data_IF_082293655110
#
_entry.id   IF_082293655110
#
_cell.length_a   1.000
_cell.length_b   1.000
_cell.length_c   1.000
_cell.angle_alpha   90.00
_cell.angle_beta   90.00
_cell.angle_gamma   90.00
#
_symmetry.space_group_name_H-M   'P 1'
#
loop_
_entity.id
_entity.type
_entity.pdbx_description
1 polymer ?
#
# COMPACT_ATOMS: atom_id res chain seq x y z
N UNK A 1 -37.09 -15.95 -10.74
CA UNK A 1 -37.08 -14.49 -11.18
C UNK A 1 -36.53 -14.63 -13.07
N UNK A 2 -37.23 -14.46 -13.98
CA UNK A 2 -37.22 -13.90 -14.85
C UNK A 2 -36.23 -12.21 -15.60
N UNK A 3 -35.72 -12.09 -16.51
CA UNK A 3 -35.22 -10.99 -17.03
C UNK A 3 -36.41 -9.53 -17.24
N UNK A 4 -37.61 -10.15 -17.19
CA UNK A 4 -38.73 -9.07 -17.51
C UNK A 4 -39.47 -8.87 -16.11
N UNK A 5 -39.26 -9.16 -15.14
CA UNK A 5 -39.12 -8.65 -13.44
C UNK A 5 -38.35 -7.33 -13.09
N UNK A 6 -36.98 -7.64 -13.68
CA UNK A 6 -36.27 -6.70 -13.36
C UNK A 6 -36.31 -4.92 -14.31
N UNK A 7 -37.09 -5.26 -15.05
CA UNK A 7 -37.00 -3.78 -16.13
C UNK A 7 -38.75 -3.10 -15.21
N UNK A 8 -39.31 -3.81 -14.65
CA UNK A 8 -40.43 -3.25 -14.62
C UNK A 8 -40.47 -2.35 -12.93
N UNK A 9 -39.43 -3.19 -12.44
CA UNK A 9 -38.62 -2.14 -11.51
C UNK A 9 -38.06 -0.98 -11.64
N UNK A 10 -37.53 -0.95 -12.74
CA UNK A 10 -36.66 0.09 -13.33
C UNK A 10 -37.45 1.50 -13.31
N UNK A 11 -38.60 0.99 -14.40
CA UNK A 11 -39.18 2.02 -15.05
C UNK A 11 -40.25 2.64 -13.61
N UNK A 12 -40.32 1.88 -12.58
CA UNK A 12 -41.51 2.63 -11.22
C UNK A 12 -40.11 3.19 -10.82
N UNK A 13 -38.97 3.30 -10.78
CA UNK A 13 -38.18 4.53 -9.89
C UNK A 13 -38.02 5.70 -10.86
N UNK A 14 -38.55 5.85 -12.07
CA UNK A 14 -37.77 6.96 -13.12
C UNK A 14 -39.54 7.73 -12.50
N UNK A 15 -40.60 7.42 -12.45
CA UNK A 15 -41.64 8.61 -12.35
C UNK A 15 -42.11 8.95 -11.16
N UNK A 16 -41.27 9.10 -10.62
CA UNK A 16 -41.06 9.38 -8.46
C UNK A 16 -40.50 10.62 -8.61
N UNK A 17 -39.91 10.87 -9.45
CA UNK A 17 -38.69 11.73 -9.17
C UNK A 17 -39.18 13.59 -9.97
N UNK A 18 -39.79 12.91 -10.60
CA UNK A 18 -40.70 14.77 -11.66
C UNK A 18 -41.92 15.43 -10.53
N UNK A 19 -42.07 15.67 -9.14
CA UNK A 19 -42.77 16.74 -8.75
C UNK A 19 -41.92 17.61 -7.31
N UNK A 20 -42.07 18.80 -7.99
CA UNK A 20 -41.37 19.67 -6.77
C UNK A 20 -40.68 20.63 -7.21
N UNK A 21 -41.43 21.77 -7.56
CA UNK A 21 -40.37 22.96 -7.72
C UNK A 21 -41.12 24.12 -8.16
N UNK A 22 -41.74 24.73 -7.45
CA UNK A 22 -43.05 25.91 -7.86
C UNK A 22 -43.08 26.70 -6.65
N UNK A 23 -43.03 28.31 -6.78
CA UNK A 23 -43.14 28.97 -6.17
C UNK A 23 -41.78 29.65 -5.50
N UNK A 24 -40.93 30.74 -5.58
CA UNK A 24 -41.99 32.03 -5.33
C UNK A 24 -41.36 33.00 -6.08
N UNK A 25 -42.18 34.13 -6.82
CA UNK A 25 -41.99 35.17 -7.15
C UNK A 25 -42.96 36.74 -7.00
N UNK A 26 -42.19 37.94 -6.64
CA UNK A 26 -42.95 38.78 -5.95
C UNK A 26 -41.48 39.22 -4.83
N UNK A 27 -41.40 40.42 -5.33
CA UNK A 27 -41.69 41.84 -5.12
C UNK A 27 -41.20 43.02 -5.28
N UNK A 28 -41.64 43.77 -5.98
CA UNK A 28 -41.16 45.76 -5.73
C UNK A 28 -41.18 46.12 -7.37
N UNK A 29 -41.73 46.02 -8.61
CA UNK A 29 -42.00 47.38 -9.06
C UNK A 29 -41.82 48.79 -8.18
N UNK A 30 -40.71 49.60 -8.84
CA UNK A 30 -40.83 51.02 -8.71
C UNK A 30 -40.33 51.75 -10.22
N UNK A 31 -41.37 52.55 -10.85
CA UNK A 31 -40.86 53.52 -11.30
C UNK A 31 -39.96 53.69 -12.32
N UNK A 32 -40.56 53.67 -13.58
CA UNK A 32 -40.21 54.68 -14.66
C UNK A 32 -39.72 56.12 -14.70
N UNK A 33 -39.28 56.53 -15.63
CA UNK A 33 -39.06 57.63 -16.33
C UNK A 33 -37.90 58.48 -16.35
N UNK A 34 -36.78 58.66 -17.16
CA UNK A 34 -36.72 60.44 -17.74
C UNK A 34 -35.43 59.94 -18.57
N UNK A 35 -35.31 60.91 -19.79
CA UNK A 35 -34.21 60.82 -20.37
C UNK A 35 -33.69 60.00 -21.55
N UNK A 36 -34.14 59.35 -22.47
CA UNK A 36 -33.43 60.24 -24.40
C UNK A 36 -32.98 61.31 -24.27
N UNK A 37 -31.97 61.68 -24.98
CA UNK A 37 -31.46 62.82 -25.83
C UNK A 37 -30.38 63.51 -25.59
N UNK A 38 -29.16 63.81 -26.43
CA UNK A 38 -28.36 64.48 -26.13
C UNK A 38 -27.24 64.60 -25.03
N UNK A 39 -26.33 63.83 -25.66
CA UNK A 39 -24.95 64.92 -25.96
C UNK A 39 -23.96 63.76 -26.59
N UNK A 40 -23.23 64.25 -27.77
CA UNK A 40 -22.56 63.70 -28.59
C UNK A 40 -21.66 64.61 -28.23
N UNK A 41 -20.62 64.43 -27.92
CA UNK A 41 -19.25 65.11 -28.50
C UNK A 41 -18.61 65.22 -26.50
N UNK A 42 -17.36 64.80 -26.17
CA UNK A 42 -16.17 64.61 -25.90
C UNK A 42 -15.81 63.78 -24.49
N UNK A 43 -14.97 63.01 -25.37
CA UNK A 43 -13.57 62.44 -24.65
C UNK A 43 -13.11 60.82 -25.75
N UNK A 44 -12.72 61.23 -26.23
CA UNK A 44 -11.72 60.14 -27.14
C UNK A 44 -10.63 60.65 -27.03
N UNK A 45 -9.78 61.48 -25.69
CA UNK A 45 -8.38 61.42 -26.12
C UNK A 45 -7.85 60.84 -24.89
N UNK A 46 -8.58 60.34 -23.44
CA UNK A 46 -7.83 59.45 -22.56
C UNK A 46 -7.97 57.84 -22.22
N UNK A 47 -8.17 57.71 -23.15
CA UNK A 47 -8.53 55.89 -23.69
C UNK A 47 -6.94 55.41 -23.94
N UNK A 48 -6.26 56.16 -25.06
CA UNK A 48 -5.10 55.52 -25.29
C UNK A 48 -4.41 55.21 -24.91
N UNK A 49 -3.98 56.37 -23.54
CA UNK A 49 -2.46 56.19 -22.82
C UNK A 49 -2.57 55.15 -21.84
N UNK A 50 -3.63 54.91 -21.00
CA UNK A 50 -4.09 54.06 -19.86
C UNK A 50 -3.97 52.37 -21.00
N UNK A 51 -4.48 52.33 -21.72
CA UNK A 51 -4.64 51.08 -22.62
C UNK A 51 -3.01 50.65 -23.27
N UNK A 52 -1.70 51.52 -23.80
CA UNK A 52 -0.48 51.40 -23.54
C UNK A 52 0.01 51.34 -22.51
N UNK A 53 -0.23 51.52 -21.43
CA UNK A 53 0.56 51.75 -19.80
C UNK A 53 -0.10 50.18 -19.15
N UNK A 54 -0.93 49.85 -19.71
CA UNK A 54 -1.82 48.85 -18.92
C UNK A 54 -0.83 47.18 -19.98
N UNK A 55 -0.65 47.58 -21.16
CA UNK A 55 0.29 46.56 -22.16
C UNK A 55 2.21 46.92 -21.85
N UNK A 56 2.39 47.59 -21.57
CA UNK A 56 4.02 47.69 -21.20
C UNK A 56 4.00 46.90 -19.73
N UNK A 57 2.91 47.06 -18.81
CA UNK A 57 3.04 46.55 -17.78
C UNK A 57 2.79 44.78 -17.71
N UNK A 58 2.26 44.17 -18.87
CA UNK A 58 1.72 42.78 -19.13
C UNK A 58 2.80 42.18 -19.84
N UNK A 59 3.47 43.08 -21.11
CA UNK A 59 5.08 42.83 -21.60
C UNK A 59 5.89 42.29 -20.57
N UNK A 60 6.49 43.36 -19.70
CA UNK A 60 7.34 42.90 -18.76
C UNK A 60 7.24 42.13 -17.70
N UNK A 61 5.94 41.47 -17.32
CA UNK A 61 5.88 40.35 -16.78
C UNK A 61 5.80 39.10 -17.50
N UNK A 62 5.41 39.36 -18.83
CA UNK A 62 5.78 38.01 -19.68
C UNK A 62 7.77 37.60 -19.85
N UNK A 63 7.80 39.57 -20.08
CA UNK A 63 9.56 39.43 -20.43
C UNK A 63 10.37 38.47 -19.24
N UNK A 64 9.93 38.98 -17.82
CA UNK A 64 10.16 38.35 -16.46
C UNK A 64 10.21 36.76 -16.43
N UNK A 65 8.71 36.42 -16.95
CA UNK A 65 8.15 35.12 -17.08
C UNK A 65 9.13 33.85 -17.81
N UNK A 66 9.58 34.79 -18.91
CA UNK A 66 10.62 34.42 -20.05
C UNK A 66 12.00 34.06 -19.72
N UNK A 67 12.07 35.25 -19.15
CA UNK A 67 13.69 35.80 -18.34
C UNK A 67 13.74 33.74 -17.03
N UNK A 68 12.58 34.08 -16.23
CA UNK A 68 12.75 33.05 -15.11
C UNK A 68 12.65 31.79 -15.89
N UNK A 69 12.30 31.56 -17.13
CA UNK A 69 12.02 30.54 -17.44
C UNK A 69 13.56 29.87 -18.16
N UNK A 70 14.14 31.22 -18.46
CA UNK A 70 15.02 30.69 -19.04
C UNK A 70 16.86 30.68 -18.01
N UNK A 71 15.97 31.48 -17.03
CA UNK A 71 17.52 31.40 -15.98
C UNK A 71 17.15 29.98 -15.12
N UNK A 72 15.84 29.43 -15.05
CA UNK A 72 15.67 27.99 -14.63
C UNK A 72 16.06 26.90 -15.46
N UNK A 73 15.81 27.10 -16.56
CA UNK A 73 16.59 26.10 -17.76
C UNK A 73 18.33 26.28 -17.46
N UNK A 74 18.80 27.48 -17.24
CA UNK A 74 20.34 27.32 -17.33
C UNK A 74 20.85 27.04 -15.66
N UNK A 75 19.78 26.79 -14.59
CA UNK A 75 20.23 26.45 -13.26
C UNK A 75 20.37 24.96 -13.31
N UNK A 76 19.09 24.51 -14.05
CA UNK A 76 18.88 22.82 -14.50
C UNK A 76 19.92 22.65 -15.24
N UNK A 77 20.14 22.92 -16.14
CA UNK A 77 21.91 22.95 -17.02
C UNK A 77 23.13 22.59 -16.65
N UNK A 78 22.77 23.62 -15.69
CA UNK A 78 24.12 23.98 -14.91
C UNK A 78 24.32 22.63 -13.46
N UNK A 79 23.09 22.35 -12.89
CA UNK A 79 22.88 21.48 -11.63
C UNK A 79 23.47 20.16 -12.70
N UNK A 80 22.56 19.60 -13.66
CA UNK A 80 22.48 18.65 -14.72
C UNK A 80 24.10 18.24 -14.83
N UNK A 81 24.65 19.24 -15.33
CA UNK A 81 26.69 19.19 -15.66
C UNK A 81 26.96 18.96 -14.52
N UNK A 82 26.94 19.42 -13.79
CA UNK A 82 27.64 19.33 -12.33
C UNK A 82 27.67 17.87 -11.93
N UNK A 83 25.99 17.40 -12.27
CA UNK A 83 25.66 15.78 -11.75
C UNK A 83 26.33 14.59 -12.38
N UNK A 84 26.75 15.44 -13.62
CA UNK A 84 27.45 14.63 -14.92
C UNK A 84 28.64 14.61 -14.54
N UNK A 85 29.65 15.49 -14.37
CA UNK A 85 31.13 15.60 -13.85
C UNK A 85 30.96 14.86 -12.71
N UNK A 86 30.06 14.97 -11.66
CA UNK A 86 30.18 13.89 -10.10
C UNK A 86 29.77 12.17 -10.72
N UNK A 87 28.93 12.26 -11.35
CA UNK A 87 29.23 10.54 -12.02
C UNK A 87 30.43 10.37 -12.44
N UNK A 88 31.02 10.75 -13.23
CA UNK A 88 32.44 10.67 -13.91
C UNK A 88 33.54 10.67 -13.00
N UNK A 89 33.34 11.25 -11.96
CA UNK A 89 34.77 11.34 -11.31
C UNK A 89 34.86 9.96 -10.38
N UNK A 90 33.42 9.64 -9.96
CA UNK A 90 33.11 8.18 -9.05
C UNK A 90 32.95 7.10 -9.97
N UNK A 91 32.61 7.14 -11.25
CA UNK A 91 33.42 6.13 -11.89
C UNK A 91 34.79 5.96 -12.62
N UNK A 92 35.52 6.95 -12.68
CA UNK A 92 36.97 6.55 -12.52
C UNK A 92 37.60 6.39 -11.37
N UNK A 93 36.84 7.06 -10.22
CA UNK A 93 37.77 6.76 -9.16
C UNK A 93 37.02 5.11 -8.50
N UNK A 94 36.29 4.55 -8.68
CA UNK A 94 35.68 3.58 -8.61
C UNK A 94 36.84 2.20 -9.28
N UNK A 95 37.14 2.61 -10.83
CA UNK A 95 38.09 2.02 -11.31
C UNK A 95 39.27 1.62 -10.97
N UNK A 96 39.61 2.76 -10.16
CA UNK A 96 41.30 2.72 -9.49
C UNK A 96 40.85 2.00 -8.09
N UNK A 97 40.18 2.13 -8.02
CA UNK A 97 40.08 1.33 -6.42
C UNK A 97 39.72 -0.25 -6.67
N UNK A 98 38.58 -0.62 -7.73
CA UNK A 98 38.85 -1.95 -8.23
C UNK A 98 40.35 -2.76 -8.70
N UNK A 99 40.97 -0.90 -9.45
CA UNK A 99 42.42 -1.81 -9.88
C UNK A 99 43.65 -1.90 -8.93
N UNK A 100 42.94 -1.46 -7.90
CA UNK A 100 44.20 -1.23 -6.44
C UNK A 100 43.55 -2.57 -5.52
N UNK A 101 42.36 -3.01 -5.55
CA UNK A 101 42.04 -3.71 -4.27
C UNK A 101 40.97 -5.04 -5.23
N UNK A 102 41.62 -5.68 -5.70
CA UNK A 102 41.26 -7.10 -6.28
C UNK A 102 40.47 -8.30 -5.86
N UNK A 103 40.97 -7.99 -4.51
CA UNK A 103 40.40 -9.06 -3.41
C UNK A 103 39.05 -8.31 -2.89
N UNK A 104 38.41 -7.14 -3.29
CA UNK A 104 37.18 -6.92 -3.17
C UNK A 104 36.15 -7.80 -3.77
N UNK A 105 36.44 -8.47 -5.24
CA UNK A 105 35.38 -9.34 -5.72
C UNK A 105 34.68 -10.54 -4.62
N UNK A 106 35.94 -10.98 -4.24
CA UNK A 106 35.44 -11.83 -3.13
C UNK A 106 34.99 -11.92 -1.79
N UNK A 107 35.39 -10.79 -1.04
CA UNK A 107 34.90 -10.07 0.03
C UNK A 107 33.78 -9.61 0.03
N UNK A 108 33.30 -8.62 -0.95
CA UNK A 108 32.28 -7.54 -1.00
C UNK A 108 30.68 -8.08 -1.76
N UNK A 109 29.73 -8.08 -1.25
CA UNK A 109 28.58 -8.82 -1.65
C UNK A 109 28.00 -7.87 -2.82
N UNK A 110 28.01 -8.28 -4.10
CA UNK A 110 28.21 -7.92 -5.53
C UNK A 110 26.38 -8.32 -5.48
N UNK A 111 25.42 -7.44 -5.97
CA UNK A 111 24.17 -7.80 -6.15
C UNK A 111 24.06 -8.97 -7.18
N UNK A 112 24.72 -8.93 -8.07
CA UNK A 112 24.77 -10.32 -9.11
C UNK A 112 25.13 -11.61 -8.58
N UNK A 113 25.56 -11.81 -7.50
CA UNK A 113 25.68 -12.96 -6.53
C UNK A 113 24.45 -13.33 -6.77
N UNK A 114 23.87 -14.53 -7.57
CA UNK A 114 22.90 -15.86 -6.43
C UNK A 114 22.78 -15.96 -5.19
N UNK A 115 23.98 -16.42 -4.44
CA UNK A 115 24.10 -16.78 -3.08
C UNK A 115 23.41 -16.02 -2.36
N UNK A 116 23.47 -14.32 -2.78
CA UNK A 116 23.21 -12.86 -1.76
C UNK A 116 21.46 -12.85 -2.20
N UNK A 117 21.41 -13.25 -3.57
CA UNK A 117 20.19 -13.20 -3.48
C UNK A 117 18.96 -14.12 -2.57
N UNK A 118 19.36 -15.29 -2.74
CA UNK A 118 19.50 -16.64 -1.33
C UNK A 118 19.20 -16.53 -0.37
N UNK A 119 20.41 -15.54 0.06
CA UNK A 119 20.19 -15.19 1.62
C UNK A 119 19.60 -14.14 2.09
N UNK A 120 19.19 -12.76 0.67
CA UNK A 120 17.92 -11.82 1.38
C UNK A 120 16.69 -12.30 1.18
N UNK A 121 16.35 -13.57 -0.03
CA UNK A 121 14.81 -13.70 0.22
C UNK A 121 14.72 -15.00 1.78
N UNK A 122 16.00 -15.65 2.24
CA UNK A 122 15.83 -16.27 3.42
C UNK A 122 15.51 -15.75 4.61
N UNK A 123 16.22 -13.97 4.62
CA UNK A 123 16.77 -13.10 5.67
C UNK A 123 14.97 -12.47 6.07
N UNK A 124 14.57 -12.33 4.78
CA UNK A 124 13.24 -12.06 4.53
C UNK A 124 12.21 -12.56 4.43
N UNK A 125 11.94 -13.93 4.24
CA UNK A 125 11.41 -15.37 5.05
C UNK A 125 10.86 -15.23 6.36
N UNK A 126 12.20 -15.51 6.86
CA UNK A 126 12.61 -15.44 8.51
C UNK A 126 12.16 -14.22 8.60
N UNK A 127 11.96 -13.08 8.86
CA UNK A 127 11.52 -12.05 9.20
C UNK A 127 10.08 -11.72 8.95
N UNK A 128 9.46 -12.08 8.00
CA UNK A 128 8.00 -12.58 7.89
C UNK A 128 7.54 -13.68 8.86
N UNK A 129 8.12 -14.97 9.51
CA UNK A 129 7.57 -15.59 9.98
C UNK A 129 8.30 -15.33 11.44
N UNK A 130 9.17 -14.30 11.72
CA UNK A 130 9.33 -13.72 13.19
C UNK A 130 8.43 -12.51 13.65
N UNK A 131 8.09 -12.02 12.42
CA UNK A 131 7.48 -11.32 12.85
C UNK A 131 5.43 -11.44 13.46
N UNK A 132 5.41 -12.85 12.68
CA UNK A 132 4.08 -13.62 13.69
C UNK A 132 4.24 -14.69 15.03
N UNK A 133 5.68 -15.15 14.98
CA UNK A 133 6.03 -15.88 16.22
C UNK A 133 6.38 -14.96 17.59
N UNK A 134 7.24 -13.80 16.89
CA UNK A 134 7.20 -13.23 18.26
C UNK A 134 6.16 -12.32 19.10
N UNK A 135 4.90 -11.99 18.54
CA UNK A 135 3.79 -11.63 19.24
C UNK A 135 2.97 -12.56 19.94
N UNK A 136 3.20 -13.97 18.89
CA UNK A 136 2.58 -15.00 19.71
C UNK A 136 2.97 -15.79 20.55
N UNK A 137 4.65 -15.42 21.10
CA UNK A 137 5.51 -16.25 22.16
C UNK A 137 5.17 -15.24 23.13
N UNK A 138 5.14 -14.31 22.79
CA UNK A 138 4.75 -13.31 24.23
C UNK A 138 3.43 -12.93 24.87
N UNK A 139 2.04 -13.44 24.15
CA UNK A 139 0.74 -13.61 23.95
C UNK A 139 0.47 -14.80 24.66
N UNK A 140 0.96 -16.04 24.64
CA UNK A 140 0.54 -17.42 24.93
C UNK A 140 1.85 -17.70 25.42
N UNK A 141 3.21 -17.05 26.05
CA UNK A 141 4.19 -17.80 26.74
C UNK A 141 4.67 -18.98 26.14
N UNK A 142 4.05 -19.02 24.70
CA UNK A 142 5.05 -20.82 23.57
C UNK A 142 6.31 -20.77 24.39
N UNK A 143 7.06 -20.08 24.85
CA UNK A 143 8.48 -20.77 25.04
C UNK A 143 8.49 -21.27 26.67
N UNK A 144 7.50 -20.42 27.77
CA UNK A 144 7.21 -21.50 28.66
C UNK A 144 6.87 -22.51 29.07
N UNK A 145 5.48 -22.77 28.38
CA UNK A 145 4.61 -24.26 28.51
C UNK A 145 4.86 -25.07 27.74
N UNK A 146 6.10 -25.07 27.01
CA UNK A 146 5.94 -26.17 25.94
C UNK A 146 7.54 -26.48 26.66
N UNK A 147 8.15 -26.14 27.81
CA UNK A 147 9.49 -27.02 27.88
C UNK A 147 10.60 -27.43 27.55
N UNK A 148 10.69 -27.12 25.89
CA UNK A 148 11.08 -27.53 25.34
C UNK A 148 12.45 -26.40 24.90
N UNK A 149 13.44 -26.43 25.56
CA UNK A 149 14.80 -25.96 25.14
C UNK A 149 14.73 -25.57 23.88
N UNK A 150 14.51 -26.44 22.68
CA UNK A 150 14.18 -26.31 20.91
C UNK A 150 13.58 -24.79 21.06
N UNK A 151 12.64 -24.41 21.74
CA UNK A 151 11.64 -23.55 20.94
C UNK A 151 12.70 -22.34 21.63
N UNK A 152 13.00 -22.13 22.61
CA UNK A 152 14.38 -21.22 23.26
C UNK A 152 15.11 -20.88 22.60
N UNK A 153 16.01 -22.41 21.86
CA UNK A 153 17.36 -22.46 20.61
C UNK A 153 16.94 -21.82 19.58
N UNK A 154 15.75 -22.05 19.43
CA UNK A 154 14.90 -21.75 17.48
C UNK A 154 15.17 -20.18 17.55
N UNK A 155 14.76 -19.62 18.45
CA UNK A 155 14.38 -17.91 19.18
C UNK A 155 16.07 -17.03 18.58
N UNK A 156 17.05 -17.88 19.58
CA UNK A 156 18.16 -17.57 19.61
C UNK A 156 18.75 -17.49 18.63
N UNK A 157 18.75 -18.84 17.52
CA UNK A 157 19.14 -19.14 16.27
C UNK A 157 18.51 -18.06 15.11
N UNK A 158 17.27 -17.72 15.17
CA UNK A 158 16.49 -16.27 14.32
C UNK A 158 17.48 -15.25 14.58
N UNK A 159 17.80 -14.94 16.28
CA UNK A 159 18.23 -13.74 16.65
C UNK A 159 19.92 -13.57 16.30
N UNK A 160 20.36 -14.79 15.77
CA UNK A 160 21.83 -14.84 15.56
C UNK A 160 21.66 -14.88 13.45
N UNK A 161 20.64 -15.25 13.28
CA UNK A 161 20.54 -15.07 11.74
C UNK A 161 20.52 -13.26 11.68
N UNK A 162 19.77 -12.76 12.07
CA UNK A 162 19.85 -11.89 12.06
C UNK A 162 20.53 -10.41 12.24
N UNK A 163 21.41 -10.57 13.12
CA UNK A 163 23.23 -10.51 13.54
C UNK A 163 24.09 -10.41 12.48
N UNK A 164 24.23 -12.06 12.04
CA UNK A 164 24.31 -12.48 11.08
C UNK A 164 23.82 -11.29 9.46
N UNK A 165 22.84 -11.02 9.05
CA UNK A 165 22.35 -10.24 8.06
C UNK A 165 22.38 -8.90 8.02
N UNK A 166 22.47 -8.62 9.73
CA UNK A 166 23.48 -7.05 9.63
C UNK A 166 24.92 -7.06 9.43
N UNK A 167 25.46 -8.11 9.92
CA UNK A 167 27.02 -8.07 9.18
C UNK A 167 27.17 -8.42 8.34
N UNK A 168 26.55 -8.52 7.81
CA UNK A 168 26.59 -9.01 5.92
C UNK A 168 26.37 -7.51 4.95
N UNK A 169 25.24 -6.55 5.71
CA UNK A 169 25.12 -5.58 5.05
C UNK A 169 26.15 -4.22 4.95
N UNK A 170 26.95 -4.38 5.96
CA UNK A 170 28.53 -3.90 5.91
C UNK A 170 29.22 -3.83 4.53
N UNK A 171 29.02 -5.36 3.76
CA UNK A 171 29.86 -5.78 3.33
C UNK A 171 28.95 -5.98 1.89
N UNK A 172 27.62 -5.03 1.66
CA UNK A 172 27.11 -5.21 1.04
C UNK A 172 27.58 -3.77 0.02
N UNK A 173 27.93 -4.04 -1.22
CA UNK A 173 27.88 -3.33 -2.69
C UNK A 173 26.43 -2.44 -2.73
N UNK A 174 26.35 -1.10 -2.56
CA UNK A 174 25.59 -0.17 -3.21
C UNK A 174 25.13 0.60 -4.80
N UNK A 175 24.02 0.06 -5.04
CA UNK A 175 24.05 0.87 -6.81
C UNK A 175 23.96 2.92 -6.32
N UNK A 176 24.84 3.43 -6.89
CA UNK A 176 24.53 4.84 -7.31
C UNK A 176 24.48 5.46 -8.07
N UNK A 177 23.66 5.93 -8.80
CA UNK A 177 23.12 6.28 -9.75
C UNK A 177 23.76 5.65 -11.53
N UNK A 178 23.24 3.56 -11.18
CA UNK A 178 23.82 3.05 -12.25
C UNK A 178 25.36 2.37 -12.18
N UNK A 179 26.05 2.94 -10.89
CA UNK A 179 27.27 2.67 -10.66
C UNK A 179 27.30 2.04 -9.62
N UNK A 180 28.25 0.55 -9.49
CA UNK A 180 28.21 -0.29 -8.11
C UNK A 180 29.23 0.32 -7.53
N UNK A 181 29.17 1.07 -6.31
CA UNK A 181 30.30 1.09 -5.11
C UNK A 181 30.82 0.39 -4.42
N UNK A 182 31.95 -0.26 -4.51
CA UNK A 182 32.49 -1.36 -3.58
C UNK A 182 33.82 -0.75 -2.25
N UNK A 183 33.69 0.38 -1.89
CA UNK A 183 34.53 0.86 -0.93
C UNK A 183 34.05 0.94 0.15
N UNK A 184 34.29 0.22 1.01
CA UNK A 184 33.61 0.23 2.43
C UNK A 184 33.81 1.28 3.39
N UNK A 185 34.19 1.85 3.47
CA UNK A 185 34.63 3.22 4.20
C UNK A 185 33.38 4.17 3.58
N UNK A 186 33.44 4.17 2.53
CA UNK A 186 31.98 4.45 1.84
C UNK A 186 30.69 4.20 2.34
N UNK A 187 30.28 3.00 2.09
CA UNK A 187 29.12 1.57 2.42
C UNK A 187 29.11 2.35 4.19
N UNK A 188 29.99 1.86 4.93
CA UNK A 188 30.13 2.19 6.41
C UNK A 188 29.20 3.76 6.20
N UNK A 189 29.97 4.96 6.02
CA UNK A 189 29.57 6.58 6.54
C UNK A 189 27.87 6.57 5.84
N UNK A 190 27.66 6.32 4.73
CA UNK A 190 26.56 6.10 4.01
C UNK A 190 25.33 5.25 4.81
N UNK A 191 25.71 3.87 5.37
CA UNK A 191 24.71 3.56 6.43
C UNK A 191 24.51 4.10 8.16
N UNK A 192 26.14 4.47 8.38
CA UNK A 192 25.59 5.20 9.54
C UNK A 192 24.46 6.57 9.37
N UNK A 193 24.88 7.18 8.03
CA UNK A 193 23.90 8.91 7.80
C UNK A 193 22.79 8.57 7.53
N UNK A 194 22.35 7.30 7.19
CA UNK A 194 20.83 6.92 6.76
C UNK A 194 19.78 6.41 8.06
N UNK A 195 20.85 6.31 9.09
CA UNK A 195 20.39 6.03 10.30
C UNK A 195 19.33 4.11 10.43
N UNK A 196 19.57 3.79 9.31
CA UNK A 196 19.26 2.17 9.07
C UNK A 196 20.03 1.74 10.05
N UNK A 197 21.46 1.35 10.57
CA UNK A 197 21.84 1.15 11.17
C UNK A 197 21.28 1.18 12.84
N UNK A 198 20.48 2.22 12.86
CA UNK A 198 19.81 1.97 14.52
C UNK A 198 18.58 0.58 14.40
N UNK A 199 18.34 0.67 13.52
CA UNK A 199 17.04 -0.28 12.84
C UNK A 199 17.28 -2.02 12.92
N UNK A 200 18.15 -1.89 12.30
CA UNK A 200 19.16 -3.18 12.04
C UNK A 200 19.59 -3.60 13.66
N UNK A 201 20.08 -2.52 13.83
CA UNK A 201 20.88 -3.05 15.31
C UNK A 201 19.75 -3.55 16.44
N UNK A 202 18.74 -2.98 16.14
CA UNK A 202 17.57 -3.80 17.60
C UNK A 202 16.95 -4.57 17.10
N UNK A 203 16.96 -4.57 15.16
CA UNK A 203 16.34 -6.13 14.94
C UNK A 203 17.24 -6.88 15.37
N UNK A 204 18.39 -6.95 15.44
CA UNK A 204 19.79 -8.15 15.36
C UNK A 204 19.84 -8.12 17.11
N UNK A 205 19.36 -7.71 18.15
CA UNK A 205 19.46 -7.73 19.35
C UNK A 205 18.73 -9.17 19.71
N UNK A 206 19.70 -10.03 20.66
CA UNK A 206 19.02 -11.23 21.04
C UNK A 206 18.23 -11.35 22.23
N UNK A 207 17.49 -10.03 22.32
CA UNK A 207 15.80 -10.41 23.49
C UNK A 207 15.58 -11.09 23.70
N UNK A 208 15.25 -12.54 22.70
CA UNK A 208 15.26 -13.64 23.37
C UNK A 208 16.00 -14.42 24.14
N UNK A 209 17.38 -14.45 24.03
CA UNK A 209 18.24 -14.35 25.18
C UNK A 209 18.17 -13.63 26.36
N UNK A 210 18.51 -12.28 26.22
CA UNK A 210 18.30 -11.21 27.22
C UNK A 210 17.28 -11.17 28.06
N UNK A 211 16.33 -11.45 27.81
CA UNK A 211 14.74 -11.56 28.40
C UNK A 211 14.29 -12.92 29.07
N UNK A 212 14.91 -13.94 28.65
CA UNK A 212 14.80 -14.81 29.15
C UNK A 212 14.95 -15.54 30.78
N UNK A 213 15.70 -14.13 31.18
CA UNK A 213 16.13 -14.74 33.05
C UNK A 213 15.58 -13.23 33.65
N UNK A 214 14.46 -12.40 33.11
CA UNK A 214 13.92 -11.44 33.50
C UNK A 214 12.45 -11.43 33.63
N UNK A 215 11.73 -10.86 34.74
CA UNK A 215 10.49 -11.20 34.60
C UNK A 215 9.49 -10.54 33.67
N UNK A 216 8.18 -11.36 34.05
CA UNK A 216 7.17 -11.45 32.71
C UNK A 216 7.28 -9.42 32.03
N UNK A 217 6.89 -8.63 32.45
CA UNK A 217 6.67 -6.73 32.01
C UNK A 217 7.80 -7.00 31.15
N UNK A 218 8.78 -7.30 31.71
CA UNK A 218 10.32 -7.07 30.55
C UNK A 218 10.26 -8.14 29.36
N UNK A 219 9.17 -8.81 29.28
CA UNK A 219 9.25 -9.65 27.84
C UNK A 219 8.36 -8.84 27.04
N UNK A 220 7.79 -7.66 27.04
CA UNK A 220 7.15 -6.76 26.14
C UNK A 220 7.80 -5.84 25.20
N UNK A 221 9.21 -5.85 25.85
CA UNK A 221 10.48 -5.49 25.05
C UNK A 221 10.74 -6.50 23.75
N UNK A 222 10.04 -7.79 23.51
CA UNK A 222 10.59 -8.48 22.50
C UNK A 222 9.67 -8.14 21.62
N UNK A 223 8.84 -7.51 21.60
CA UNK A 223 8.13 -5.99 20.78
C UNK A 223 8.74 -4.63 19.84
N UNK A 224 9.94 -4.89 20.42
CA UNK A 224 10.95 -3.94 19.05
C UNK A 224 11.34 -4.77 17.81
N UNK A 225 11.34 -6.56 17.80
CA UNK A 225 11.55 -6.64 16.97
C UNK A 225 10.61 -6.83 16.02
N UNK A 226 9.24 -5.99 16.48
CA UNK A 226 8.52 -5.93 15.23
C UNK A 226 9.64 -4.45 13.96
N UNK A 227 9.94 -4.29 14.51
CA UNK A 227 11.24 -3.30 13.74
C UNK A 227 11.59 -4.20 12.18
N UNK A 228 11.57 -5.47 12.69
CA UNK A 228 12.00 -6.43 11.59
C UNK A 228 10.55 -6.27 10.29
N UNK A 229 9.50 -5.64 10.38
CA UNK A 229 8.98 -5.12 8.97
C UNK A 229 9.64 -4.30 8.58
N UNK A 230 10.68 -3.65 8.47
CA UNK A 230 11.88 -2.62 8.20
C UNK A 230 12.21 -3.32 6.94
N UNK A 231 13.32 -4.52 7.16
CA UNK A 231 14.22 -5.31 6.30
C UNK A 231 13.14 -5.77 5.43
N UNK A 232 11.65 -6.24 5.90
CA UNK A 232 10.97 -7.21 5.38
C UNK A 232 10.22 -5.78 4.11
N UNK A 233 10.05 -4.88 4.30
CA UNK A 233 9.30 -3.47 3.24
C UNK A 233 10.20 -3.82 2.54
N UNK A 234 11.67 -3.34 2.58
CA UNK A 234 12.89 -3.25 1.75
C UNK A 234 13.02 -4.01 1.38
N UNK A 235 13.39 -5.28 1.31
CA UNK A 235 12.69 -6.41 0.42
C UNK A 235 12.05 -6.47 -0.76
N UNK A 236 10.77 -6.26 0.17
CA UNK A 236 9.33 -6.70 -0.71
C UNK A 236 9.24 -5.37 -1.70
N UNK A 237 9.60 -4.12 -1.19
CA UNK A 237 9.57 -3.26 -2.34
C UNK A 237 10.57 -2.63 -3.46
N UNK A 238 12.19 -3.61 -2.96
CA UNK A 238 12.70 -3.69 -4.39
C UNK A 238 12.71 -4.96 -4.98
N UNK A 239 11.98 -5.56 -4.91
CA UNK A 239 12.08 -6.57 -5.69
C UNK A 239 11.33 -6.60 -6.92
N UNK A 240 12.33 -6.78 -8.07
CA UNK A 240 11.84 -6.73 -9.47
C UNK A 240 10.87 -7.76 -10.08
N UNK A 241 10.37 -8.86 -9.10
CA UNK A 241 9.35 -9.63 -9.34
C UNK A 241 7.98 -8.98 -8.32
N UNK A 242 8.31 -8.13 -7.83
CA UNK A 242 6.59 -7.81 -7.15
C UNK A 242 6.42 -6.62 -8.30
N UNK A 243 7.86 -6.18 -8.93
CA UNK A 243 7.45 -5.16 -9.98
C UNK A 243 6.83 -5.54 -11.44
N UNK A 244 7.59 -7.08 -11.55
CA UNK A 244 6.69 -8.03 -12.47
C UNK A 244 5.15 -7.91 -12.42
N UNK A 245 4.83 -8.49 -10.82
CA UNK A 245 3.33 -8.86 -10.97
C UNK A 245 2.82 -7.39 -10.67
N UNK A 246 3.43 -6.34 -10.04
CA UNK A 246 2.63 -5.18 -10.42
C UNK A 246 2.18 -4.55 -11.97
N UNK A 247 2.79 -5.26 -12.79
CA UNK A 247 2.66 -4.94 -14.19
C UNK A 247 1.55 -6.00 -14.81
N UNK A 248 1.96 -7.53 -14.41
CA UNK A 248 0.66 -8.27 -14.84
C UNK A 248 -0.51 -8.23 -14.39
N UNK A 249 -0.77 -7.97 -13.24
CA UNK A 249 -1.85 -8.10 -12.08
C UNK A 249 -2.23 -6.63 -11.55
N UNK A 250 -1.68 -5.52 -12.31
CA UNK A 250 -2.29 -4.25 -12.12
C UNK A 250 -1.89 -3.41 -10.71
N UNK A 251 -2.07 -2.42 -10.72
CA UNK A 251 -1.53 -1.59 -9.76
C UNK A 251 -2.70 -1.63 -8.46
N UNK A 252 -3.61 -1.65 -9.31
CA UNK A 252 -4.73 -1.82 -8.16
C UNK A 252 -5.01 -2.94 -7.40
N UNK A 253 -5.04 -4.68 -8.11
CA UNK A 253 -5.06 -5.37 -7.73
C UNK A 253 -4.17 -5.72 -6.63
N UNK A 254 -2.72 -5.17 -6.68
CA UNK A 254 -1.65 -5.43 -5.99
C UNK A 254 -1.71 -4.56 -4.98
N UNK A 255 -2.56 -3.16 -5.24
CA UNK A 255 -2.46 -2.56 -3.64
C UNK A 255 -3.43 -3.35 -2.70
N UNK A 256 -4.62 -3.74 -3.43
CA UNK A 256 -5.67 -4.41 -2.90
C UNK A 256 -5.37 -5.71 -1.75
N UNK A 257 -4.53 -6.67 -2.26
CA UNK A 257 -3.58 -7.58 -1.81
C UNK A 257 -3.08 -7.17 -0.46
N UNK A 258 -2.41 -6.21 -1.19
CA UNK A 258 -1.01 -6.00 0.54
C UNK A 258 -1.95 -5.03 1.65
N UNK A 259 -3.29 -4.62 1.22
CA UNK A 259 -4.58 -3.90 1.98
C UNK A 259 -4.86 -5.14 2.89
N UNK A 260 -5.33 -6.10 2.18
CA UNK A 260 -5.82 -7.14 3.38
C UNK A 260 -4.75 -8.23 3.81
N UNK A 261 -3.47 -8.08 3.20
CA UNK A 261 -2.47 -9.15 4.36
C UNK A 261 -2.39 -8.02 5.55
N UNK A 262 -1.92 -6.58 5.06
CA UNK A 262 -1.73 -5.78 6.28
C UNK A 262 -2.85 -5.70 7.41
N UNK A 263 -3.97 -6.01 7.01
CA UNK A 263 -5.05 -5.89 7.78
C UNK A 263 -5.24 -7.66 8.96
N UNK A 264 -5.02 -7.97 7.74
CA UNK A 264 -4.50 -9.88 8.41
C UNK A 264 -3.38 -9.53 9.58
N UNK A 265 -1.98 -8.99 9.27
CA UNK A 265 -1.60 -8.99 10.25
C UNK A 265 -1.31 -8.25 11.12
N UNK A 266 -1.87 -6.58 11.05
CA UNK A 266 -2.80 -5.99 12.40
C UNK A 266 -3.70 -7.01 13.32
N UNK A 267 -4.77 -7.87 12.63
CA UNK A 267 -5.70 -8.59 13.17
C UNK A 267 -5.25 -9.56 14.09
N UNK A 268 -3.87 -9.92 13.88
CA UNK A 268 -2.85 -10.58 14.52
C UNK A 268 -2.31 -9.73 15.92
N UNK A 269 -1.52 -9.28 15.77
CA UNK A 269 -1.01 -7.74 16.21
C UNK A 269 -2.18 -6.97 17.72
N UNK A 270 -3.57 -6.84 17.07
CA UNK A 270 -4.32 -6.46 18.71
C UNK A 270 -4.69 -7.72 18.90
N UNK A 271 -5.13 -8.88 18.30
CA UNK A 271 -5.51 -10.13 18.68
C UNK A 271 -4.38 -10.40 20.07
N UNK A 272 -3.05 -10.70 19.89
CA UNK A 272 -2.43 -10.79 20.74
C UNK A 272 -2.07 -10.08 22.02
N UNK A 273 -2.55 -8.48 21.78
CA UNK A 273 -2.76 -7.78 22.64
C UNK A 273 -3.61 -8.09 23.62
N UNK A 274 -4.42 -8.15 23.12
CA UNK A 274 -6.08 -8.93 23.71
C UNK A 274 -5.34 -9.47 24.70
N UNK A 275 -5.00 -11.00 24.27
CA UNK A 275 -4.81 -12.26 24.69
C UNK A 275 -3.79 -12.03 25.81
N UNK A 276 -2.59 -10.88 25.83
CA UNK A 276 -1.72 -10.65 27.23
C UNK A 276 -2.77 -9.98 27.69
N UNK A 277 -3.58 -8.70 28.14
CA UNK A 277 -4.43 -7.72 28.76
C UNK A 277 -5.65 -9.03 29.07
N UNK A 278 -5.97 -10.09 28.44
CA UNK A 278 -7.27 -10.74 29.24
C UNK A 278 -6.34 -11.58 30.16
N UNK A 279 -4.69 -12.17 29.70
CA UNK A 279 -4.37 -12.97 31.12
C UNK A 279 -3.73 -12.31 32.02
N UNK A 280 -3.71 -11.05 31.92
CA UNK A 280 -3.24 -10.34 32.65
C UNK A 280 -4.32 -9.86 34.28
N UNK A 281 -5.58 -9.42 33.74
CA UNK A 281 -6.58 -9.18 33.97
C UNK A 281 -7.34 -10.60 35.10
N UNK A 282 -7.07 -10.95 34.61
CA UNK A 282 -7.02 -12.71 35.47
C UNK A 282 -6.52 -13.09 36.17
N UNK A 283 -5.01 -13.28 35.97
CA UNK A 283 -4.28 -12.98 37.14
C UNK A 283 -4.35 -12.32 38.27
N UNK A 284 -4.95 -10.90 37.96
CA UNK A 284 -4.70 -9.81 38.83
C UNK A 284 -6.65 -10.18 39.58
N UNK A 285 -7.37 -10.86 39.24
CA UNK A 285 -8.60 -10.87 39.66
C UNK A 285 -8.58 -12.22 40.50
N UNK A 286 -7.61 -13.43 40.19
CA UNK A 286 -7.50 -14.45 40.99
C UNK A 286 -6.43 -13.86 42.55
N UNK A 287 -5.11 -12.88 42.04
CA UNK A 287 -4.85 -12.36 43.25
C UNK A 287 -5.22 -11.77 44.14
N UNK A 288 -6.15 -10.49 43.77
CA UNK A 288 -7.08 -9.85 44.68
C UNK A 288 -7.72 -10.75 45.27
N UNK A 289 -8.44 -12.05 44.99
CA UNK A 289 -9.32 -13.28 45.54
C UNK A 289 -11.01 -12.64 45.06
N UNK A 290 -10.93 -12.15 43.88
CA UNK A 290 -12.38 -11.56 43.08
C UNK A 290 -12.72 -12.83 42.52
N UNK A 291 -11.90 -13.62 42.05
CA UNK A 291 -12.34 -14.84 41.29
C UNK A 291 -11.32 -16.26 41.91
N UNK A 292 -12.28 -16.90 41.92
CA UNK A 292 -11.60 -18.50 42.53
C UNK A 292 -10.88 -19.12 41.48
N UNK A 293 -10.41 -20.06 41.22
CA UNK A 293 -9.98 -20.76 39.87
C UNK A 293 -11.18 -21.68 39.82
N UNK A 294 -11.71 -22.27 40.50
CA UNK A 294 -12.98 -22.79 40.30
C UNK A 294 -14.29 -22.38 39.81
N UNK A 295 -14.43 -20.82 39.95
CA UNK A 295 -15.05 -19.94 39.24
C UNK A 295 -14.41 -19.49 37.83
N UNK A 296 -13.16 -19.63 37.68
CA UNK A 296 -12.86 -19.55 36.24
C UNK A 296 -13.14 -20.83 35.25
N UNK A 297 -12.95 -21.65 35.74
CA UNK A 297 -13.40 -22.94 35.45
C UNK A 297 -14.25 -23.03 34.93
N UNK A 298 -15.39 -22.64 35.57
CA UNK A 298 -16.74 -22.87 35.40
C UNK A 298 -17.23 -21.91 34.52
N UNK A 299 -16.65 -20.55 34.14
CA UNK A 299 -16.41 -19.72 33.31
C UNK A 299 -17.50 -18.49 33.82
N UNK A 300 -18.55 -18.84 34.89
CA UNK A 300 -19.01 -17.87 35.22
C UNK A 300 -18.83 -16.36 35.80
N UNK A 301 -17.41 -16.30 35.75
CA UNK A 301 -16.92 -15.10 36.58
C UNK A 301 -16.38 -13.88 35.39
N UNK A 302 -16.89 -13.95 34.18
CA UNK A 302 -16.08 -13.17 33.09
C UNK A 302 -17.45 -12.76 32.30
N UNK A 303 -17.41 -11.16 32.29
CA UNK A 303 -18.27 -10.27 31.51
C UNK A 303 -18.01 -10.02 30.23
N UNK A 304 -18.84 -9.25 29.34
CA UNK A 304 -19.09 -9.65 27.91
C UNK A 304 -17.68 -8.73 27.50
N UNK A 305 -16.46 -8.08 27.41
CA UNK A 305 -15.46 -8.00 26.98
C UNK A 305 -14.39 -8.98 26.86
N UNK A 306 -14.68 -10.34 27.75
CA UNK A 306 -13.99 -11.19 28.03
C UNK A 306 -13.84 -12.37 27.12
N UNK A 307 -13.81 -13.44 26.51
CA UNK A 307 -13.68 -14.32 25.99
C UNK A 307 -14.68 -15.24 26.22
N UNK A 308 -15.89 -16.05 25.86
CA UNK A 308 -17.01 -16.63 26.46
C UNK A 308 -16.06 -18.04 27.31
N UNK A 309 -17.11 -18.54 28.52
CA UNK A 309 -16.59 -19.22 29.08
C UNK A 309 -15.89 -20.73 28.55
N UNK A 310 -16.17 -21.13 27.70
CA UNK A 310 -15.91 -22.42 26.81
C UNK A 310 -14.58 -22.67 26.09
N UNK A 311 -14.33 -21.00 25.83
CA UNK A 311 -13.00 -20.41 25.54
C UNK A 311 -12.41 -20.31 26.58
N UNK A 312 -12.42 -19.61 27.86
CA UNK A 312 -11.61 -19.47 29.04
C UNK A 312 -10.94 -20.73 29.65
N UNK A 313 -12.55 -22.07 29.89
CA UNK A 313 -12.27 -22.88 30.67
C UNK A 313 -11.10 -23.89 29.76
N UNK A 314 -10.37 -23.58 28.53
CA UNK A 314 -9.41 -23.95 27.97
C UNK A 314 -7.84 -23.16 28.27
N UNK A 315 -8.27 -22.20 28.83
CA UNK A 315 -7.23 -20.95 29.30
C UNK A 315 -6.46 -21.90 31.10
N UNK A 316 -6.96 -22.48 31.39
CA UNK A 316 -6.84 -22.41 33.01
C UNK A 316 -5.41 -22.95 32.88
N UNK A 317 -5.25 -24.24 31.61
CA UNK A 317 -3.38 -24.51 32.19
C UNK A 317 -2.43 -22.92 31.77
N UNK A 318 -2.89 -22.31 30.99
CA UNK A 318 -1.93 -20.52 31.19
C UNK A 318 -1.99 -19.87 32.39
N UNK A 319 -2.72 -20.36 33.65
CA UNK A 319 -3.30 -19.91 34.95
C UNK A 319 -2.82 -20.69 36.01
N UNK A 320 -2.95 -21.51 35.74
CA UNK A 320 -2.08 -22.64 36.90
C UNK A 320 -1.32 -24.24 35.82
N UNK A 321 -0.03 -24.38 36.51
CA UNK A 321 0.60 -25.61 36.07
C UNK A 321 -0.53 -27.09 36.65
N UNK A 322 -0.77 -27.25 35.60
CA UNK A 322 -1.72 -28.35 35.51
C UNK A 322 -0.90 -29.86 35.81
N UNK A 323 -0.77 -29.87 36.93
CA UNK A 323 0.29 -31.30 37.55
C UNK A 323 -0.12 -32.35 36.66
N UNK A 324 -1.15 -32.72 35.64
CA UNK A 324 -1.32 -33.97 35.14
C UNK A 324 -0.78 -33.26 33.58
N UNK A 325 -0.14 -34.19 32.28
CA UNK A 325 0.92 -33.33 31.66
C UNK A 325 -0.10 -33.82 30.18
N UNK A 326 -1.10 -33.61 30.53
CA UNK A 326 -2.00 -34.12 29.39
C UNK A 326 -3.43 -33.31 28.43
N UNK A 327 -3.31 -32.06 29.27
CA UNK A 327 -4.39 -30.91 28.70
C UNK A 327 -3.86 -30.04 28.02
N UNK A 328 -3.66 -30.52 26.43
CA UNK A 328 -3.70 -29.40 25.52
C UNK A 328 -4.82 -28.45 25.64
N UNK A 329 -3.65 -27.35 25.80
CA UNK A 329 -4.42 -25.61 25.39
C UNK A 329 -4.53 -25.21 24.19
N UNK A 330 -6.31 -25.79 23.38
CA UNK A 330 -6.05 -25.18 22.10
C UNK A 330 -6.18 -23.65 22.08
N UNK A 331 -4.94 -23.60 22.03
CA UNK A 331 -4.18 -22.01 21.94
C UNK A 331 -4.68 -21.37 20.51
N UNK A 332 -5.15 -22.29 19.51
CA UNK A 332 -5.77 -22.27 18.24
C UNK A 332 -6.88 -21.45 18.56
N UNK A 333 -7.93 -22.24 19.35
CA UNK A 333 -9.44 -21.77 19.63
C UNK A 333 -9.53 -20.49 19.97
N UNK A 334 -8.79 -20.21 20.68
CA UNK A 334 -8.64 -18.58 21.74
C UNK A 334 -7.78 -17.87 20.75
N UNK A 335 -6.57 -18.26 19.82
CA UNK A 335 -6.05 -17.59 18.39
C UNK A 335 -7.18 -16.85 17.68
N UNK A 336 -8.03 -17.98 17.08
CA UNK A 336 -9.32 -17.72 15.87
C UNK A 336 -10.24 -16.82 16.75
N UNK A 337 -10.39 -17.24 18.48
CA UNK A 337 -11.62 -16.08 18.58
C UNK A 337 -10.86 -14.64 18.79
N UNK A 338 -9.60 -14.29 19.22
CA UNK A 338 -9.24 -12.96 19.16
C UNK A 338 -9.59 -12.41 17.96
N UNK A 339 -9.17 -13.23 16.72
CA UNK A 339 -9.05 -12.32 15.30
C UNK A 339 -10.64 -12.21 15.24
N UNK A 340 -11.60 -12.95 15.33
CA UNK A 340 -12.88 -13.22 15.60
C UNK A 340 -13.69 -11.68 15.66
N UNK A 341 -13.06 -11.71 17.62
CA UNK A 341 -13.32 -10.34 18.11
C UNK A 341 -13.28 -9.10 17.43
N UNK A 342 -11.66 -9.28 17.35
CA UNK A 342 -11.15 -7.76 16.39
C UNK A 342 -11.92 -7.65 15.48
N UNK A 343 -12.18 -8.48 14.15
CA UNK A 343 -12.75 -7.95 12.98
C UNK A 343 -14.16 -7.29 13.32
N UNK A 344 -14.82 -7.89 14.14
CA UNK A 344 -16.51 -7.50 14.65
C UNK A 344 -15.94 -6.05 15.84
N UNK A 345 -14.87 -5.62 16.46
CA UNK A 345 -14.75 -4.38 16.60
C UNK A 345 -14.34 -3.47 15.59
N UNK A 346 -13.53 -4.14 14.48
CA UNK A 346 -13.21 -2.86 13.61
C UNK A 346 -14.32 -2.67 12.64
N UNK A 347 -15.36 -3.35 12.24
CA UNK A 347 -16.77 -3.55 11.54
C UNK A 347 -17.41 -2.94 12.42
N UNK A 348 -16.86 -2.63 14.06
CA UNK A 348 -18.31 -1.97 14.40
C UNK A 348 -19.70 -2.75 14.84
N UNK A 349 -19.22 -3.89 14.49
CA UNK A 349 -20.75 -4.93 14.45
C UNK A 349 -20.68 -5.36 16.03
N UNK A 350 -19.98 -5.45 17.12
CA UNK A 350 -20.11 -5.45 18.10
C UNK A 350 -18.68 -4.61 19.06
N UNK A 351 -19.54 -3.78 20.35
CA UNK A 351 -18.10 -2.99 21.08
C UNK A 351 -18.70 -3.67 22.31
N UNK A 352 -17.45 -4.34 22.93
CA UNK A 352 -17.88 -4.78 24.31
C UNK A 352 -17.45 -3.60 25.40
N UNK A 353 -18.27 -3.67 26.32
CA UNK A 353 -18.76 -2.40 27.50
C UNK A 353 -16.97 -2.88 28.50
N UNK A 354 -16.40 -2.19 28.32
CA UNK A 354 -15.02 -2.27 29.58
C UNK A 354 -15.36 -2.24 30.66
N UNK A 355 -15.14 -2.68 31.71
CA UNK A 355 -15.03 -3.10 33.36
C UNK A 355 -13.94 -2.04 33.65
N UNK A 356 -12.87 -2.17 32.96
CA UNK A 356 -11.27 -2.37 33.42
C UNK A 356 -10.73 -0.70 32.99
N UNK A 357 -10.05 -0.10 33.53
CA UNK A 357 -9.21 0.56 32.87
C UNK A 357 -8.17 0.53 31.73
N UNK A 358 -7.75 -0.73 32.20
CA UNK A 358 -6.96 -0.99 31.06
C UNK A 358 -7.85 -1.78 29.67
N UNK A 359 -8.48 -2.15 29.70
CA UNK A 359 -9.72 -2.42 28.58
C UNK A 359 -10.46 -1.18 28.06
N UNK A 360 -10.45 -0.24 29.11
CA UNK A 360 -11.03 1.01 28.39
C UNK A 360 -10.25 1.94 27.44
N UNK A 361 -8.98 1.99 28.02
CA UNK A 361 -7.57 2.44 27.07
C UNK A 361 -7.91 1.67 25.74
N UNK A 362 -7.23 0.23 25.95
CA UNK A 362 -7.37 -0.57 25.06
C UNK A 362 -8.59 -0.49 23.82
N UNK A 363 -9.70 -0.39 24.24
CA UNK A 363 -11.08 -0.46 23.77
C UNK A 363 -10.92 1.01 22.78
N UNK A 364 -10.97 2.02 23.49
CA UNK A 364 -10.64 3.46 23.22
C UNK A 364 -9.87 3.54 21.88
N UNK A 365 -8.75 2.84 22.12
CA UNK A 365 -7.12 3.21 21.48
C UNK A 365 -7.76 2.53 19.62
N UNK A 366 -8.21 0.86 20.01
CA UNK A 366 -8.54 0.24 18.83
C UNK A 366 -9.76 0.89 18.12
N UNK A 367 -10.79 1.28 18.79
CA UNK A 367 -11.80 1.47 17.58
C UNK A 367 -11.52 3.01 17.20
N UNK A 368 -10.75 3.75 17.08
CA UNK A 368 -10.22 4.65 16.52
C UNK A 368 -9.59 4.33 15.61
N UNK A 369 -8.68 3.98 16.12
CA UNK A 369 -7.79 3.06 14.51
C UNK A 369 -8.03 1.98 13.80
N UNK A 370 -9.26 1.40 14.47
CA UNK A 370 -10.04 0.58 14.33
C UNK A 370 -11.13 1.27 12.47
N UNK A 371 -11.50 2.55 12.80
CA UNK A 371 -12.03 3.61 12.06
C UNK A 371 -11.74 3.96 10.66
N UNK A 372 -10.14 4.79 11.18
CA UNK A 372 -9.42 4.82 10.08
C UNK A 372 -8.66 3.91 8.96
N UNK A 373 -8.51 2.57 9.77
CA UNK A 373 -8.29 1.40 9.19
C UNK A 373 -9.32 1.19 8.20
N UNK A 374 -10.29 1.22 8.32
CA UNK A 374 -11.47 0.64 7.79
C UNK A 374 -12.44 1.48 6.46
N UNK A 375 -12.17 3.28 6.71
CA UNK A 375 -12.28 4.00 5.86
C UNK A 375 -10.86 4.33 4.63
N UNK A 376 -9.73 3.54 5.18
CA UNK A 376 -8.61 3.33 3.83
C UNK A 376 -8.79 2.00 3.49
N UNK A 377 -9.54 1.29 3.94
CA UNK A 377 -9.56 -0.19 3.26
C UNK A 377 -10.93 0.27 1.93
N UNK A 378 -12.14 0.94 2.52
CA UNK A 378 -12.96 1.85 1.57
C UNK A 378 -12.43 2.41 0.26
N UNK A 379 -11.68 3.48 0.39
CA UNK A 379 -11.51 4.06 -0.26
C UNK A 379 -10.91 3.53 -1.19
N UNK A 380 -9.60 2.51 -0.71
CA UNK A 380 -8.65 1.47 -1.37
C UNK A 380 -9.44 0.54 -2.43
N UNK A 381 -10.27 -0.11 -1.83
CA UNK A 381 -11.27 -0.71 -2.84
C UNK A 381 -12.03 -0.09 -3.69
N UNK A 382 -12.46 1.05 -3.40
CA UNK A 382 -13.28 1.89 -4.41
C UNK A 382 -12.08 2.48 -5.50
N UNK A 383 -11.10 2.45 -5.46
CA UNK A 383 -9.87 2.96 -5.98
C UNK A 383 -10.00 1.68 -7.10
N UNK A 384 -9.31 0.44 -6.35
CA UNK A 384 -9.63 -0.61 -7.45
C UNK A 384 -10.73 -1.05 -8.23
N UNK A 385 -11.96 -0.90 -7.32
CA UNK A 385 -13.14 -1.06 -8.72
C UNK A 385 -13.32 -0.41 -9.52
N UNK A 386 -12.82 1.20 -9.05
CA UNK A 386 -12.84 2.20 -10.89
C UNK A 386 -11.83 1.88 -11.86
N UNK A 387 -10.93 1.47 -11.07
CA UNK A 387 -9.52 0.78 -11.66
C UNK A 387 -9.94 -0.20 -12.54
N UNK A 388 -10.41 -0.88 -12.25
CA UNK A 388 -10.76 -2.38 -13.19
C UNK A 388 -11.93 -2.09 -14.22
N UNK A 389 -12.47 -0.54 -13.61
CA UNK A 389 -13.48 -0.25 -14.51
C UNK A 389 -13.59 0.85 -15.58
N UNK A 390 -12.26 1.40 -15.47
CA UNK A 390 -11.36 2.05 -16.15
C UNK A 390 -11.53 1.86 -18.12
N UNK A 391 -11.25 0.53 -18.57
CA UNK A 391 -11.66 0.13 -19.70
C UNK A 391 -12.81 0.20 -19.92
N UNK A 392 -13.59 -0.56 -19.30
CA UNK A 392 -15.01 -0.52 -19.68
C UNK A 392 -16.06 0.66 -19.51
N UNK A 393 -15.61 1.18 -18.92
CA UNK A 393 -15.97 2.94 -18.34
C UNK A 393 -15.42 3.55 -19.74
N UNK A 394 -14.71 3.53 -20.38
CA UNK A 394 -13.89 4.19 -21.72
C UNK A 394 -14.68 3.86 -22.88
N UNK A 395 -15.21 2.07 -23.03
CA UNK A 395 -15.95 1.98 -24.45
C UNK A 395 -16.74 2.51 -24.05
N UNK A 396 -17.43 2.64 -23.31
CA UNK A 396 -18.98 3.30 -22.47
C UNK A 396 -19.16 4.51 -22.70
N UNK A 397 -18.09 5.45 -22.53
CA UNK A 397 -18.32 6.61 -22.83
C UNK A 397 -18.09 7.21 -24.33
N UNK A 398 -17.00 6.09 -24.74
CA UNK A 398 -17.25 6.74 -26.33
C UNK A 398 -18.18 6.15 -27.74
N UNK A 399 -18.71 5.12 -26.63
CA UNK A 399 -20.25 4.84 -27.27
C UNK A 399 -21.26 5.63 -27.20
N UNK A 400 -21.35 6.48 -25.95
CA UNK A 400 -22.62 7.31 -25.83
C UNK A 400 -22.19 8.43 -25.94
N UNK A 401 -21.11 9.24 -26.78
CA UNK A 401 -20.60 10.76 -27.11
C UNK A 401 -20.98 10.44 -28.53
N UNK A 402 -20.74 9.63 -29.18
CA UNK A 402 -20.54 9.05 -30.52
C UNK A 402 -22.77 8.86 -31.15
N UNK A 403 -23.31 8.04 -29.86
CA UNK A 403 -24.53 7.94 -30.25
C UNK A 403 -25.37 9.15 -29.64
N UNK A 404 -25.05 10.36 -29.14
CA UNK A 404 -25.29 12.01 -29.07
C UNK A 404 -25.18 12.76 -30.14
N UNK A 405 -23.76 12.36 -30.91
CA UNK A 405 -23.44 12.87 -32.22
C UNK A 405 -24.80 12.50 -32.73
N UNK A 406 -24.55 11.37 -33.22
CA UNK A 406 -25.64 10.76 -34.20
C UNK A 406 -26.90 10.93 -34.39
N UNK A 407 -27.71 11.30 -32.75
CA UNK A 407 -29.07 11.55 -32.13
C UNK A 407 -28.76 13.19 -33.07
N UNK A 408 -27.76 13.95 -32.86
CA UNK A 408 -27.57 15.49 -33.14
C UNK A 408 -27.91 15.41 -34.90
N UNK A 409 -27.20 14.72 -35.35
CA UNK A 409 -27.45 14.54 -36.87
C UNK A 409 -28.78 13.70 -37.52
N UNK A 410 -29.52 13.73 -36.60
CA UNK A 410 -30.95 12.66 -37.04
C UNK A 410 -30.68 11.81 -38.10
N UNK A 411 -29.65 11.09 -37.68
CA UNK A 411 -29.66 9.40 -37.86
C UNK A 411 -30.71 8.48 -37.58
N UNK A 412 -31.58 7.56 -38.52
CA UNK A 412 -32.03 6.98 -38.28
C UNK A 412 -31.92 5.58 -36.81
N UNK A 413 -32.66 5.38 -35.78
CA UNK A 413 -32.15 4.09 -35.07
C UNK A 413 -31.80 3.02 -35.94
N UNK A 414 -32.37 2.36 -36.74
CA UNK A 414 -31.54 1.04 -37.00
C UNK A 414 -30.09 1.44 -37.54
N UNK A 415 -29.69 2.43 -38.20
CA UNK A 415 -27.71 2.47 -38.54
C UNK A 415 -27.28 3.09 -37.56
N UNK A 416 -27.22 3.82 -36.35
CA UNK A 416 -27.10 3.96 -35.24
C UNK A 416 -26.60 2.39 -34.17
N UNK A 417 -27.59 1.80 -34.25
CA UNK A 417 -27.35 0.73 -33.59
C UNK A 417 -26.50 -0.05 -34.43
N UNK A 418 -26.31 -0.11 -35.71
CA UNK A 418 -24.89 -0.89 -36.48
C UNK A 418 -24.18 -0.20 -36.21
N UNK A 419 -23.87 0.99 -36.40
CA UNK A 419 -22.96 1.77 -36.03
C UNK A 419 -22.13 1.31 -34.32
N UNK A 420 -22.62 1.30 -32.91
CA UNK A 420 -22.12 1.34 -32.13
C UNK A 420 -21.74 -0.27 -32.11
N UNK A 421 -22.80 -1.40 -32.53
CA UNK A 421 -22.21 -2.72 -32.90
C UNK A 421 -20.76 -2.84 -33.59
N UNK A 422 -21.00 -2.05 -34.74
CA UNK A 422 -19.46 -2.36 -35.03
C UNK A 422 -18.25 -1.64 -34.59
N UNK A 423 -18.35 -0.48 -33.66
CA UNK A 423 -17.82 -0.15 -32.81
C UNK A 423 -17.03 -0.78 -31.49
N UNK A 424 -18.35 -1.60 -30.71
CA UNK A 424 -17.78 -2.74 -29.73
C UNK A 424 -16.53 -3.74 -30.57
N UNK A 425 -17.17 -4.11 -31.59
CA UNK A 425 -16.40 -5.09 -32.31
C UNK A 425 -15.07 -4.33 -32.53
N UNK A 426 -15.50 -3.57 -32.77
CA UNK A 426 -13.69 -2.92 -33.36
C UNK A 426 -12.95 -2.42 -32.14
N UNK A 427 -13.21 -2.27 -30.96
CA UNK A 427 -12.44 -2.31 -29.18
C UNK A 427 -12.15 -3.26 -29.51
N UNK A 428 -12.14 -4.60 -29.29
CA UNK A 428 -12.24 -5.70 -29.11
C UNK A 428 -11.27 -6.65 -29.56
N UNK A 429 -10.77 -5.82 -30.92
CA UNK A 429 -10.06 -6.19 -32.22
C UNK A 429 -8.75 -4.92 -31.86
N UNK A 430 -9.01 -3.88 -31.38
CA UNK A 430 -8.26 -2.60 -31.63
C UNK A 430 -6.88 -3.30 -30.39
N UNK A 431 -6.94 -4.05 -29.33
CA UNK A 431 -6.01 -3.99 -28.67
C UNK A 431 -5.01 -4.65 -28.56
N UNK A 432 -5.17 -5.93 -29.93
CA UNK A 432 -4.10 -6.14 -31.10
C UNK A 432 -2.90 -5.57 -31.62
N UNK A 433 -3.33 -4.05 -32.00
CA UNK A 433 -2.76 -3.25 -32.66
C UNK A 433 -1.93 -1.78 -31.87
N UNK A 434 -2.60 -1.43 -31.10
CA UNK A 434 -2.19 -0.55 -29.96
C UNK A 434 -0.76 -1.37 -29.45
N UNK A 435 -0.81 -2.45 -29.04
CA UNK A 435 0.75 -2.80 -28.93
C UNK A 435 1.62 -2.37 -29.69
N UNK A 436 1.33 -2.18 -30.61
CA UNK A 436 2.43 -2.28 -31.90
C UNK A 436 2.99 -0.94 -31.63
N UNK A 437 2.68 -0.18 -31.14
CA UNK A 437 2.67 1.51 -31.28
C UNK A 437 4.00 2.06 -30.20
N UNK A 438 3.86 1.03 -28.86
CA UNK A 438 4.32 1.73 -27.61
C UNK A 438 5.68 1.16 -27.24
N UNK A 439 6.42 -0.03 -28.86
CA UNK A 439 7.78 -0.27 -28.80
C UNK A 439 8.14 0.56 -29.46
N UNK A 440 9.74 0.61 -28.69
CA UNK A 440 10.85 1.61 -30.26
C UNK A 440 11.19 1.36 -31.44
N UNK A 441 11.07 1.95 -32.17
CA UNK A 441 11.12 1.99 -34.03
C UNK A 441 11.85 0.82 -34.32
N UNK A 442 13.13 0.77 -33.28
CA UNK A 442 13.43 -0.52 -34.43
C UNK A 442 13.32 -1.81 -33.82
N UNK A 443 12.25 -1.80 -32.46
CA UNK A 443 12.09 -3.50 -32.41
C UNK A 443 10.43 -3.75 -32.93
N UNK A 444 10.22 -2.27 -33.16
CA UNK A 444 8.71 -2.89 -34.00
C UNK A 444 9.00 -3.20 -35.53
N UNK A 445 10.14 -2.69 -36.27
CA UNK A 445 10.35 -2.86 -37.40
C UNK A 445 10.13 -4.68 -37.25
N UNK A 446 11.22 -5.26 -36.53
CA UNK A 446 10.78 -6.54 -36.28
C UNK A 446 10.07 -7.52 -35.53
N UNK A 447 9.44 -6.87 -35.04
CA UNK A 447 7.83 -7.40 -34.74
C UNK A 447 7.06 -7.63 -35.60
N UNK A 448 6.60 -6.54 -36.50
CA UNK A 448 6.06 -6.41 -38.11
C UNK A 448 6.20 -7.40 -38.81
N UNK A 449 7.56 -7.66 -38.91
CA UNK A 449 8.19 -8.83 -39.87
C UNK A 449 7.88 -10.10 -39.64
N UNK A 450 7.97 -10.21 -38.25
CA UNK A 450 7.64 -12.08 -37.91
C UNK A 450 6.14 -11.98 -37.86
N UNK A 451 5.56 -10.70 -37.59
CA UNK A 451 3.60 -11.43 -37.61
C UNK A 451 2.99 -11.11 -39.14
N UNK A 452 3.86 -10.43 -40.09
CA UNK A 452 3.22 -10.10 -41.10
C UNK A 452 4.55 -11.34 -42.17
N UNK A 453 5.28 -12.06 -41.56
CA UNK A 453 6.36 -13.05 -42.56
C UNK A 453 5.20 -13.82 -43.31
N UNK A 454 4.23 -14.72 -42.72
CA UNK A 454 3.45 -16.05 -42.95
C UNK A 454 2.43 -15.22 -44.21
N UNK A 455 2.22 -13.85 -44.31
CA UNK A 455 1.23 -13.19 -45.02
C UNK A 455 2.14 -12.57 -46.34
N UNK A 456 3.40 -12.11 -46.08
CA UNK A 456 3.89 -11.70 -47.25
C UNK A 456 4.70 -13.16 -48.22
N UNK A 457 4.82 -14.05 -47.75
CA UNK A 457 5.33 -15.10 -48.13
C UNK A 457 4.10 -16.05 -49.16
N UNK A 458 2.56 -15.76 -48.91
CA UNK A 458 1.89 -16.18 -49.55
C UNK A 458 1.15 -15.40 -50.34
N UNK A 459 1.67 -14.10 -50.69
CA UNK A 459 1.06 -13.37 -51.66
C UNK A 459 2.15 -13.71 -53.07
N UNK A 460 1.63 -14.05 -54.44
CA UNK A 460 1.79 -14.56 -55.39
C UNK A 460 2.90 -13.80 -55.80
N UNK A 461 2.56 -11.96 -55.90
CA UNK A 461 3.49 -10.96 -56.21
C UNK A 461 4.34 -11.06 -55.43
N UNK A 462 5.11 -11.13 -54.45
CA UNK A 462 6.22 -11.11 -53.29
C UNK A 462 7.40 -12.48 -53.30
N UNK A 463 6.63 -13.45 -53.76
CA UNK A 463 7.44 -14.72 -54.36
C UNK A 463 8.45 -14.52 -55.01
N UNK A 464 8.94 -13.70 -55.37
CA UNK A 464 10.20 -13.26 -56.35
C UNK A 464 11.17 -12.14 -56.14
N UNK A 465 11.18 -11.55 -54.80
CA UNK A 465 12.57 -10.48 -54.20
C UNK A 465 12.31 -10.91 -52.81
#
# INVERSE_FOLDING_TARGET
MTSSELLNVIDEAVDGSATGSKEVSGESDRIVDISSSRTDRSTNISGDEQTEQADAGSRQVRLMEELMQETDSEALLTSLRKQSTNEQQMIERQAEWEATHPWTDKFILTSRKRALAWWERFTSILAAISLVLVPLDCAFSLATDRGSIGWFVTFCCIDAVFLLSMLTTFRRAFLWHGILIKEPMIIVKRYLQSGMLFVDLICALPLSACLASLPEHFQAFKFLHLLRLVPLYNALSGHPHIQDLRHRAGSATIDLIRIVLILFYISHLFGCIYAMIVRSEVQRAIHTGQVTMEEVADGHAFHDWLPPPVITSKLTPLVGQSADGTEYSDGASFWLFCFFWLICVISGAWVPIPKTTSETVYGTVLVFLGFLVYAAVIASFTTAYTQMQVASQRETAEADELDQSLKKCKVPKSLRQRILQFLAFSSTTAESTVTSMRVPGSLRLQLDMVLHRNFFLKVPFLKGC
#
